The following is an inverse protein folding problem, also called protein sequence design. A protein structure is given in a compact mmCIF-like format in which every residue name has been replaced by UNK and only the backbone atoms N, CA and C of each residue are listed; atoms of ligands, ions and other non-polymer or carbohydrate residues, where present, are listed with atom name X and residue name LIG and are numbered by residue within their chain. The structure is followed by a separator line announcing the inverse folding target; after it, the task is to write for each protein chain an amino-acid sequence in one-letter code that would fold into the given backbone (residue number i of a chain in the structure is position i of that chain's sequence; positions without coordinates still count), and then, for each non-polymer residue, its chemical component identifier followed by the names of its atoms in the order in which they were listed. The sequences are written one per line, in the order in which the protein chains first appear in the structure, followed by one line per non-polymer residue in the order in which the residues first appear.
data_IF_005353517315
#
_entry.id   IF_005353517315
#
_cell.length_a   1.000
_cell.length_b   1.000
_cell.length_c   1.000
_cell.angle_alpha   90.00
_cell.angle_beta   90.00
_cell.angle_gamma   90.00
#
_symmetry.space_group_name_H-M   'P 1'
#
loop_
_entity.id
_entity.type
_entity.pdbx_description
1 polymer ?
#
# COMPACT_ATOMS: atom_id res chain seq x y z
N UNK A 1 23.57 3.66 55.59
CA UNK A 1 23.18 3.60 53.68
C UNK A 1 22.71 2.79 52.90
N UNK A 2 21.87 1.69 53.08
CA UNK A 2 22.49 0.58 52.46
C UNK A 2 20.95 0.21 51.27
N UNK A 3 19.83 1.18 51.66
CA UNK A 3 18.43 0.95 51.02
C UNK A 3 18.28 1.99 49.56
N UNK A 4 18.97 2.67 48.81
CA UNK A 4 19.43 3.38 48.03
C UNK A 4 19.48 2.54 46.84
N UNK A 5 20.56 1.59 46.88
CA UNK A 5 20.88 0.77 45.87
C UNK A 5 20.04 -0.67 45.39
N UNK A 6 19.35 -1.20 46.55
CA UNK A 6 18.33 -2.41 46.27
C UNK A 6 17.27 -1.62 45.56
N UNK A 7 16.78 -0.72 45.97
CA UNK A 7 15.67 0.27 45.13
C UNK A 7 16.17 -0.28 43.61
N UNK A 8 16.78 0.42 43.40
CA UNK A 8 17.67 0.78 41.81
C UNK A 8 17.28 -0.29 41.11
N UNK A 9 17.69 -1.65 42.16
CA UNK A 9 18.23 -2.84 41.05
C UNK A 9 16.99 -3.36 41.14
N UNK A 10 15.68 -3.37 42.38
CA UNK A 10 14.36 -3.93 41.77
C UNK A 10 13.78 -2.92 40.52
N UNK A 11 13.73 -2.03 40.08
CA UNK A 11 13.70 -0.81 39.16
C UNK A 11 14.24 -1.67 38.24
N UNK A 12 15.28 -1.68 37.85
CA UNK A 12 15.99 -2.36 36.63
C UNK A 12 15.80 -3.43 36.41
N UNK A 13 14.90 -4.53 36.93
CA UNK A 13 15.02 -5.73 37.11
C UNK A 13 13.28 -5.35 36.18
N UNK A 14 12.55 -4.65 37.50
CA UNK A 14 10.89 -4.84 36.61
C UNK A 14 10.77 -3.72 35.40
N UNK A 15 11.78 -3.07 34.91
CA UNK A 15 11.91 -2.30 33.79
C UNK A 15 11.93 -3.38 32.67
N UNK A 16 13.26 -3.90 33.11
CA UNK A 16 14.04 -5.56 31.93
C UNK A 16 12.77 -6.53 32.08
N UNK A 17 11.91 -7.19 32.92
CA UNK A 17 10.85 -7.99 33.16
C UNK A 17 9.67 -7.58 32.03
N UNK A 18 9.21 -6.01 32.42
CA UNK A 18 8.21 -5.19 31.39
C UNK A 18 8.72 -5.29 30.36
N UNK A 19 10.14 -4.84 29.50
CA UNK A 19 10.65 -5.18 28.34
C UNK A 19 10.40 -6.47 27.56
N UNK A 20 10.45 -7.58 28.23
CA UNK A 20 10.53 -8.93 27.71
C UNK A 20 9.10 -9.17 27.50
N UNK A 21 8.39 -9.25 28.06
CA UNK A 21 7.22 -9.65 28.20
C UNK A 21 6.56 -8.05 27.27
N UNK A 22 6.87 -7.36 26.50
CA UNK A 22 6.33 -6.58 25.86
C UNK A 22 6.79 -6.93 24.53
N UNK A 23 8.28 -8.06 24.39
CA UNK A 23 8.30 -8.25 23.25
C UNK A 23 7.87 -9.94 23.01
N UNK A 24 7.35 -10.35 24.36
CA UNK A 24 6.73 -11.75 24.29
C UNK A 24 5.52 -11.73 23.60
N UNK A 25 4.21 -10.31 24.32
CA UNK A 25 3.12 -9.51 23.62
C UNK A 25 3.43 -9.42 21.78
N UNK A 26 4.25 -8.88 21.35
CA UNK A 26 4.62 -8.36 20.05
C UNK A 26 4.65 -9.78 19.47
N UNK A 27 5.52 -10.46 19.51
CA UNK A 27 6.09 -11.82 19.13
C UNK A 27 4.63 -12.70 19.00
N UNK A 28 3.78 -12.85 19.78
CA UNK A 28 2.84 -13.53 20.13
C UNK A 28 1.44 -13.18 18.98
N UNK A 29 1.58 -11.67 19.36
CA UNK A 29 0.66 -11.20 18.36
C UNK A 29 0.53 -11.02 16.87
N UNK A 30 1.59 -11.03 16.46
CA UNK A 30 2.19 -11.55 15.42
C UNK A 30 2.04 -12.78 14.63
N UNK A 31 2.01 -13.81 15.56
CA UNK A 31 1.93 -15.10 15.26
C UNK A 31 0.01 -15.31 15.17
N UNK A 32 -0.55 -14.40 16.17
CA UNK A 32 -1.89 -14.72 15.89
C UNK A 32 -2.36 -13.46 14.76
N UNK A 33 -1.77 -12.47 14.06
CA UNK A 33 -2.08 -11.66 12.80
C UNK A 33 -1.86 -12.85 11.79
N UNK A 34 -0.76 -13.62 11.92
CA UNK A 34 -0.56 -14.48 10.54
C UNK A 34 -1.66 -15.54 10.50
N UNK A 35 -2.17 -16.14 11.65
CA UNK A 35 -3.33 -17.06 11.69
C UNK A 35 -4.77 -16.11 11.21
N UNK A 36 -5.03 -15.09 11.79
CA UNK A 36 -6.49 -14.77 11.21
C UNK A 36 -6.04 -13.27 9.79
N UNK A 37 -4.89 -14.15 9.01
CA UNK A 37 -4.71 -13.36 7.35
C UNK A 37 -4.26 -11.95 7.25
N UNK A 38 -4.01 -11.16 8.75
CA UNK A 38 -3.78 -9.61 9.42
C UNK A 38 -2.30 -9.72 8.65
N UNK A 39 -1.77 -9.91 7.89
CA UNK A 39 0.21 -9.77 7.24
C UNK A 39 0.57 -8.86 7.58
N UNK A 40 0.55 -7.40 7.35
CA UNK A 40 0.56 -6.73 7.45
C UNK A 40 1.43 -5.95 8.96
N UNK A 41 0.17 -6.81 10.03
CA UNK A 41 0.07 -6.64 11.40
C UNK A 41 1.45 -7.13 11.83
N UNK A 42 1.27 -8.95 11.15
CA UNK A 42 2.20 -9.50 12.17
C UNK A 42 3.46 -9.45 11.28
N UNK A 43 3.92 -8.68 9.91
CA UNK A 43 5.00 -7.92 9.66
C UNK A 43 5.53 -7.02 10.79
N UNK A 44 4.93 -6.03 10.79
CA UNK A 44 4.97 -5.02 12.30
C UNK A 44 5.47 -5.43 13.42
N UNK A 45 4.45 -6.34 13.91
CA UNK A 45 4.79 -6.88 15.18
C UNK A 45 5.96 -7.88 15.44
N UNK A 46 6.09 -8.18 14.44
CA UNK A 46 7.54 -9.14 14.61
C UNK A 46 8.73 -8.66 14.42
N UNK A 47 8.25 -7.02 13.70
CA UNK A 47 9.77 -6.87 13.49
C UNK A 47 9.99 -5.50 14.73
N UNK A 48 8.31 -5.05 15.27
CA UNK A 48 8.72 -4.22 17.04
C UNK A 48 9.59 -5.49 18.22
N UNK A 49 9.17 -6.52 18.04
CA UNK A 49 9.75 -7.67 18.56
C UNK A 49 10.99 -7.37 18.57
N UNK A 50 11.68 -8.06 17.06
CA UNK A 50 12.79 -8.39 16.52
C UNK A 50 13.66 -7.01 17.00
N UNK A 51 13.37 -5.64 16.92
CA UNK A 51 14.30 -4.31 16.77
C UNK A 51 14.15 -4.15 18.23
N UNK A 52 13.18 -4.19 19.19
CA UNK A 52 13.49 -4.24 20.82
C UNK A 52 14.15 -5.31 21.19
N UNK A 53 14.81 -6.35 20.85
CA UNK A 53 15.60 -7.40 21.50
C UNK A 53 17.14 -6.47 20.44
N UNK A 54 17.21 -6.10 19.32
CA UNK A 54 18.03 -5.54 18.62
C UNK A 54 18.98 -4.38 19.35
N UNK A 55 17.73 -3.57 19.71
CA UNK A 55 18.10 -1.95 20.47
C UNK A 55 18.08 -2.23 21.93
N UNK A 56 18.62 -3.10 22.60
CA UNK A 56 18.21 -3.60 24.00
C UNK A 56 18.59 -2.79 24.62
N UNK A 57 17.71 -1.63 25.59
CA UNK A 57 18.49 -0.51 26.62
C UNK A 57 19.89 -0.41 27.29
N UNK A 58 20.93 0.32 26.67
CA UNK A 58 22.01 0.15 27.72
C UNK A 58 22.49 0.09 28.95
N UNK A 59 21.48 0.80 29.84
CA UNK A 59 21.03 0.49 31.30
C UNK A 59 20.53 -0.41 31.70
N UNK A 60 20.57 -1.75 30.92
CA UNK A 60 20.18 -2.90 31.28
C UNK A 60 20.80 -3.78 30.82
N UNK A 61 22.01 -3.19 30.27
CA UNK A 61 23.29 -4.15 29.84
C UNK A 61 23.30 -5.41 30.58
N UNK A 62 23.67 -5.03 32.17
CA UNK A 62 23.46 -6.21 33.14
C UNK A 62 22.55 -7.63 33.23
N UNK A 63 21.40 -6.93 32.51
CA UNK A 63 19.80 -7.92 32.91
C UNK A 63 19.68 -7.99 31.26
N UNK A 64 20.57 -8.86 30.38
CA UNK A 64 19.79 -9.18 29.57
C UNK A 64 19.26 -10.26 29.22
N UNK A 65 18.04 -10.31 27.82
CA UNK A 65 17.49 -11.01 28.12
C UNK A 65 18.00 -12.79 27.50
N UNK A 66 17.15 -13.61 28.05
CA UNK A 66 18.19 -14.92 27.85
C UNK A 66 17.75 -16.03 26.33
N UNK A 67 18.36 -16.63 26.27
CA UNK A 67 18.90 -17.08 24.49
C UNK A 67 17.40 -18.05 24.00
N UNK A 68 16.60 -18.29 24.65
CA UNK A 68 15.45 -18.70 24.29
C UNK A 68 14.59 -17.30 23.80
N UNK A 69 14.42 -16.43 24.71
CA UNK A 69 13.60 -15.46 23.98
C UNK A 69 14.52 -14.71 22.47
N UNK A 70 15.64 -14.70 22.37
CA UNK A 70 15.84 -14.85 20.84
C UNK A 70 16.17 -15.60 20.06
N UNK A 71 15.79 -16.78 20.37
CA UNK A 71 15.63 -18.09 19.54
C UNK A 71 13.84 -17.67 18.73
N UNK A 72 13.36 -17.53 20.09
CA UNK A 72 11.69 -17.22 19.53
C UNK A 72 11.39 -16.28 18.70
N UNK A 73 11.50 -14.92 18.93
CA UNK A 73 11.74 -13.74 18.08
C UNK A 73 12.12 -14.02 16.70
N UNK A 74 13.42 -14.77 16.48
CA UNK A 74 13.99 -14.74 15.56
C UNK A 74 13.10 -15.91 14.67
N UNK A 75 12.60 -16.99 15.42
CA UNK A 75 11.69 -17.86 14.88
C UNK A 75 10.57 -17.40 13.74
N UNK A 76 9.97 -16.29 15.01
CA UNK A 76 8.37 -15.89 14.72
C UNK A 76 9.05 -14.78 13.40
N UNK A 77 9.84 -13.82 13.39
CA UNK A 77 10.63 -13.25 12.20
C UNK A 77 11.01 -13.81 10.86
N UNK A 78 11.65 -15.19 11.29
CA UNK A 78 11.60 -15.60 9.96
C UNK A 78 10.31 -16.26 9.27
N UNK A 79 9.61 -16.83 10.01
CA UNK A 79 8.28 -17.04 9.37
C UNK A 79 7.39 -16.21 8.76
N UNK A 80 7.41 -15.11 9.49
CA UNK A 80 6.56 -13.69 8.74
C UNK A 80 7.27 -12.93 7.90
N UNK A 81 8.57 -13.07 7.41
CA UNK A 81 9.14 -12.38 6.51
C UNK A 81 9.29 -13.53 5.34
N UNK A 82 9.08 -14.05 5.34
CA UNK A 82 8.87 -15.36 4.53
C UNK A 82 7.50 -15.72 4.36
N UNK A 83 6.74 -16.04 4.95
CA UNK A 83 5.46 -16.01 4.89
C UNK A 83 4.47 -15.63 4.56
N UNK A 84 4.71 -13.58 4.85
CA UNK A 84 3.78 -12.21 4.19
C UNK A 84 4.06 -11.94 2.79
N UNK A 85 2.96 -12.25 2.34
CA UNK A 85 2.86 -11.36 0.95
C UNK A 85 2.61 -9.69 1.01
N UNK A 86 1.59 -9.36 1.69
CA UNK A 86 1.69 -8.07 2.27
C UNK A 86 2.37 -7.28 2.69
N UNK A 87 2.64 -5.95 1.07
CA UNK A 87 3.62 -5.11 1.57
C UNK A 87 3.12 -3.71 2.27
N UNK A 88 2.34 -3.70 2.05
CA UNK A 88 1.74 -1.78 2.39
C UNK A 88 -0.12 -2.11 1.82
N UNK A 89 -0.81 -0.58 2.09
CA UNK A 89 -2.27 -0.56 2.17
C UNK A 89 -1.86 0.92 1.76
N UNK A 90 -2.96 1.26 0.44
CA UNK A 90 -2.82 2.48 -0.09
C UNK A 90 -4.36 2.80 0.31
N UNK A 91 -4.63 3.75 1.09
CA UNK A 91 -5.89 4.01 1.62
C UNK A 91 -6.49 5.56 1.54
N UNK A 92 -5.90 6.18 0.47
CA UNK A 92 -6.45 7.64 0.03
C UNK A 92 -7.63 8.13 -0.76
N UNK A 93 -8.32 7.10 -1.13
CA UNK A 93 -9.22 7.17 -2.15
C UNK A 93 -10.68 7.48 -1.26
N UNK A 94 -11.65 7.95 -0.99
CA UNK A 94 -13.18 7.82 -0.79
C UNK A 94 -14.03 6.87 -1.61
N UNK A 95 -14.16 6.47 -2.65
CA UNK A 95 -14.59 5.99 -3.61
C UNK A 95 -13.70 4.37 -3.64
N UNK A 96 -14.90 3.89 -4.29
CA UNK A 96 -14.36 2.08 -4.28
C UNK A 96 -13.45 2.24 -5.37
N UNK A 97 -12.00 1.71 -5.15
CA UNK A 97 -10.99 1.47 -6.40
C UNK A 97 -11.34 0.26 -7.37
N UNK A 98 -11.31 0.82 -8.66
CA UNK A 98 -11.75 0.16 -9.79
C UNK A 98 -10.96 -0.45 -10.69
N UNK A 99 -9.93 0.67 -10.67
CA UNK A 99 -8.83 0.15 -11.22
C UNK A 99 -7.43 0.37 -10.70
N UNK A 100 -6.51 -0.33 -11.57
CA UNK A 100 -4.99 -0.42 -10.89
C UNK A 100 -4.24 -0.43 -12.34
N UNK A 101 -3.08 0.59 -12.29
CA UNK A 101 -2.18 0.58 -13.01
C UNK A 101 -0.62 0.53 -12.81
N UNK A 102 0.45 -0.32 -13.13
CA UNK A 102 1.64 -0.47 -12.63
C UNK A 102 2.66 0.21 -14.07
N UNK A 103 3.54 0.98 -13.40
CA UNK A 103 4.31 1.48 -14.58
C UNK A 103 4.94 0.32 -15.28
N UNK A 104 5.69 0.20 -16.43
CA UNK A 104 6.47 -0.97 -16.97
C UNK A 104 7.94 -0.48 -16.34
N UNK A 105 8.02 -0.04 -15.75
CA UNK A 105 9.76 0.46 -15.11
C UNK A 105 9.09 -0.25 -13.31
N UNK A 106 8.36 -0.37 -13.10
CA UNK A 106 7.58 -1.00 -11.88
C UNK A 106 7.49 0.36 -10.87
N UNK A 107 8.07 1.17 -11.17
CA UNK A 107 8.09 2.34 -9.79
C UNK A 107 7.17 3.36 -9.24
N UNK A 108 5.86 3.09 -10.25
CA UNK A 108 4.78 4.06 -10.16
C UNK A 108 3.50 3.16 -10.08
N UNK A 109 2.60 3.17 -9.34
CA UNK A 109 1.58 2.41 -8.92
C UNK A 109 0.19 3.99 -9.33
N UNK A 110 -0.83 3.59 -10.43
CA UNK A 110 -1.76 4.58 -10.50
C UNK A 110 -3.09 3.51 -10.02
N UNK A 111 -3.74 4.28 -8.81
CA UNK A 111 -4.93 3.64 -8.34
C UNK A 111 -6.26 4.54 -8.88
N UNK A 112 -7.36 4.23 -9.26
CA UNK A 112 -8.65 4.69 -9.68
C UNK A 112 -9.71 4.22 -9.27
N UNK A 113 -10.60 5.22 -8.54
CA UNK A 113 -12.00 4.69 -8.46
C UNK A 113 -13.11 5.32 -8.96
N UNK A 114 -14.66 4.91 -8.36
CA UNK A 114 -15.48 5.49 -9.04
C UNK A 114 -15.81 6.49 -9.12
N UNK A 115 -15.35 7.56 -8.75
CA UNK A 115 -15.52 8.64 -8.76
C UNK A 115 -14.55 9.60 -9.98
N UNK A 116 -14.00 8.67 -10.07
CA UNK A 116 -12.74 9.37 -11.34
C UNK A 116 -11.76 9.39 -10.46
N UNK A 117 -11.40 9.60 -9.45
CA UNK A 117 -10.57 9.68 -8.71
C UNK A 117 -8.86 9.40 -8.88
N UNK A 118 -7.85 9.49 -9.33
CA UNK A 118 -6.74 9.39 -9.92
C UNK A 118 -5.42 9.45 -8.50
N UNK A 119 -5.11 8.68 -7.82
CA UNK A 119 -3.90 8.66 -6.95
C UNK A 119 -2.76 8.03 -7.69
N UNK A 120 -1.57 8.32 -7.43
CA UNK A 120 -0.54 8.00 -8.22
C UNK A 120 0.67 7.62 -6.39
N UNK A 121 0.93 6.60 -6.52
CA UNK A 121 1.81 6.28 -5.35
C UNK A 121 3.10 5.65 -6.04
N UNK A 122 4.49 5.75 -5.27
CA UNK A 122 5.51 5.01 -5.50
C UNK A 122 5.33 3.29 -5.12
N UNK A 123 6.52 2.71 -5.19
CA UNK A 123 6.32 1.08 -4.59
C UNK A 123 6.46 1.08 -3.33
N UNK A 124 6.66 1.92 -2.39
CA UNK A 124 6.73 2.38 -0.84
C UNK A 124 5.62 2.32 -0.55
N UNK A 125 4.57 3.19 -1.34
CA UNK A 125 3.12 2.93 -0.90
C UNK A 125 2.90 4.95 -0.38
N UNK A 126 3.89 5.76 -0.81
CA UNK A 126 3.78 7.13 -0.62
C UNK A 126 2.90 7.66 -1.65
N UNK A 127 2.32 8.59 -1.38
CA UNK A 127 1.31 9.14 -2.33
C UNK A 127 2.61 10.22 -3.33
N UNK A 128 3.07 10.10 -4.83
CA UNK A 128 3.96 10.95 -5.35
C UNK A 128 3.32 12.21 -5.22
N UNK A 129 2.24 12.81 -5.28
CA UNK A 129 1.55 14.08 -5.36
C UNK A 129 0.80 14.41 -3.91
N UNK A 130 0.54 15.89 -4.08
CA UNK A 130 0.50 16.86 -2.84
C UNK A 130 -1.11 15.82 -2.18
N UNK A 131 -1.97 15.27 -3.19
CA UNK A 131 -2.89 15.19 -3.29
C UNK A 131 -3.64 13.85 -4.35
N UNK A 132 -4.56 13.29 -4.47
CA UNK A 132 -5.03 12.59 -5.47
C UNK A 132 -5.88 13.57 -6.29
N UNK A 133 -5.85 13.45 -7.44
CA UNK A 133 -6.65 14.31 -8.60
C UNK A 133 -7.95 14.00 -9.03
N UNK A 134 -8.81 15.04 -9.84
CA UNK A 134 -9.89 14.91 -10.84
C UNK A 134 -9.60 13.77 -11.87
N UNK A 135 -9.66 12.79 -12.34
CA UNK A 135 -9.77 12.31 -13.69
C UNK A 135 -10.47 12.41 -14.44
N UNK A 136 -10.84 12.45 -15.95
CA UNK A 136 -11.79 12.80 -16.40
C UNK A 136 -13.07 12.30 -15.82
N UNK A 137 -14.13 12.86 -16.12
CA UNK A 137 -16.02 12.32 -15.74
C UNK A 137 -15.99 11.03 -15.88
N UNK A 138 -16.81 10.10 -14.89
CA UNK A 138 -17.23 8.86 -15.55
C UNK A 138 -16.38 7.87 -14.26
N UNK A 139 -16.89 6.56 -14.38
CA UNK A 139 -16.42 5.67 -13.75
C UNK A 139 -15.03 5.17 -14.27
N UNK A 140 -13.80 5.32 -13.78
CA UNK A 140 -12.60 5.09 -14.77
C UNK A 140 -12.41 3.48 -14.78
N UNK A 141 -12.56 2.73 -16.13
CA UNK A 141 -12.56 1.48 -15.95
C UNK A 141 -11.20 0.70 -16.29
N UNK A 142 -10.28 1.77 -16.66
CA UNK A 142 -8.82 0.91 -16.65
C UNK A 142 -7.95 2.41 -17.05
N UNK A 143 -6.50 2.21 -16.56
CA UNK A 143 -5.69 3.23 -16.14
C UNK A 143 -4.25 1.88 -17.04
N UNK A 144 -3.59 3.21 -17.80
CA UNK A 144 -2.25 2.28 -18.33
C UNK A 144 -1.16 3.57 -18.20
N UNK A 145 0.17 2.86 -18.02
CA UNK A 145 1.10 4.24 -17.98
C UNK A 145 1.49 3.92 -19.51
N UNK A 146 2.43 4.93 -20.20
CA UNK A 146 2.95 4.52 -21.14
C UNK A 146 4.43 4.54 -21.16
N UNK A 147 5.42 3.80 -21.98
CA UNK A 147 6.60 3.27 -21.80
C UNK A 147 7.51 4.29 -21.02
N UNK A 148 7.54 5.56 -21.25
CA UNK A 148 7.94 6.10 -20.64
C UNK A 148 7.65 7.13 -18.88
N UNK A 149 6.54 6.64 -18.34
CA UNK A 149 6.06 6.76 -17.38
C UNK A 149 5.83 7.89 -17.01
N UNK A 150 5.64 9.45 -18.20
CA UNK A 150 4.84 10.48 -18.10
C UNK A 150 3.45 10.59 -18.71
N UNK A 151 3.02 9.53 -19.32
CA UNK A 151 1.57 10.00 -19.22
C UNK A 151 0.94 8.44 -18.99
N UNK A 152 -0.75 8.52 -18.42
CA UNK A 152 -1.18 7.58 -18.19
C UNK A 152 -2.60 7.89 -18.66
N UNK A 153 -2.84 7.11 -19.73
CA UNK A 153 -4.26 7.10 -20.35
C UNK A 153 -5.02 5.91 -19.52
N UNK A 154 -6.27 6.85 -19.48
CA UNK A 154 -7.59 6.49 -18.38
C UNK A 154 -8.69 6.37 -19.35
N UNK A 155 -9.49 5.54 -19.42
CA UNK A 155 -10.57 5.16 -19.62
C UNK A 155 -11.51 4.86 -18.97
N UNK A 156 -12.47 6.48 -19.23
CA UNK A 156 -14.05 6.33 -18.20
C UNK A 156 -15.41 6.34 -19.09
N UNK A 157 -16.42 5.10 -18.73
CA UNK A 157 -17.12 5.13 -18.61
C UNK A 157 -18.46 6.24 -18.26
N UNK A 158 -19.21 6.64 -19.08
CA UNK A 158 -20.79 7.63 -18.19
C UNK A 158 -21.43 6.59 -17.14
N UNK A 159 -22.04 7.27 -16.73
CA UNK A 159 -23.07 6.61 -15.94
C UNK A 159 -24.18 7.26 -15.82
N UNK A 160 -25.22 6.62 -15.61
CA UNK A 160 -26.61 7.43 -15.71
C UNK A 160 -26.91 7.90 -14.34
N UNK A 161 -27.69 8.62 -13.67
CA UNK A 161 -28.28 9.28 -12.77
C UNK A 161 -27.85 8.46 -11.53
N UNK A 162 -28.08 7.12 -11.23
CA UNK A 162 -27.91 6.84 -10.82
C UNK A 162 -26.69 5.83 -10.28
N UNK A 163 -25.83 5.98 -10.94
CA UNK A 163 -24.05 5.88 -10.60
C UNK A 163 -24.11 4.47 -11.59
N UNK A 164 -25.00 4.15 -12.47
CA UNK A 164 -25.30 2.69 -13.22
C UNK A 164 -24.42 2.85 -14.79
N UNK A 165 -23.36 1.43 -14.95
CA UNK A 165 -22.94 1.88 -16.32
C UNK A 165 -24.40 1.01 -16.80
N UNK A 166 -24.94 1.97 -18.27
CA UNK A 166 -26.18 1.21 -18.88
C UNK A 166 -25.32 0.64 -19.91
N UNK A 167 -25.23 -0.76 -19.83
CA UNK A 167 -24.53 -1.86 -20.88
C UNK A 167 -24.03 -0.79 -22.50
N UNK A 168 -25.07 -1.13 -23.25
CA UNK A 168 -24.15 -0.90 -24.40
C UNK A 168 -24.16 0.75 -25.11
N UNK A 169 -25.20 1.41 -23.98
CA UNK A 169 -25.30 2.85 -24.49
C UNK A 169 -23.80 3.70 -23.46
N UNK A 170 -23.54 2.78 -22.94
CA UNK A 170 -22.04 4.15 -21.91
C UNK A 170 -21.47 4.33 -23.18
N UNK A 171 -21.13 5.75 -23.11
CA UNK A 171 -20.28 6.79 -23.34
C UNK A 171 -18.89 6.67 -22.77
N UNK A 172 -17.99 5.94 -23.68
CA UNK A 172 -16.57 5.72 -23.33
C UNK A 172 -15.92 7.09 -24.07
N UNK A 173 -14.79 7.60 -22.99
CA UNK A 173 -14.20 8.69 -22.76
C UNK A 173 -12.75 7.98 -22.82
N UNK A 174 -11.48 8.26 -24.09
CA UNK A 174 -10.61 8.26 -23.52
C UNK A 174 -9.55 9.49 -23.39
N UNK A 175 -8.51 9.32 -22.34
CA UNK A 175 -8.30 10.67 -22.06
C UNK A 175 -6.48 10.26 -21.27
N UNK A 176 -5.48 11.17 -21.78
CA UNK A 176 -4.41 11.25 -21.51
C UNK A 176 -3.89 12.42 -19.81
N UNK A 177 -3.25 11.62 -18.75
CA UNK A 177 -3.08 12.86 -18.29
C UNK A 177 -1.45 12.67 -18.01
N UNK A 178 -0.89 13.79 -18.38
CA UNK A 178 0.22 13.83 -17.41
C UNK A 178 0.44 14.08 -16.52
N UNK A 179 1.63 13.43 -16.12
CA UNK A 179 1.84 13.01 -14.72
C UNK A 179 2.27 14.13 -13.76
N UNK A 180 3.10 14.75 -14.26
CA UNK A 180 4.30 16.06 -13.91
C UNK A 180 3.85 17.27 -13.69
N UNK A 181 2.23 17.41 -14.22
CA UNK A 181 1.31 18.67 -14.66
C UNK A 181 0.20 18.30 -14.21
N UNK A 182 -0.34 17.48 -13.89
CA UNK A 182 -1.70 17.02 -13.89
C UNK A 182 -2.40 17.49 -14.57
N UNK A 183 -2.41 18.16 -15.89
CA UNK A 183 -3.30 18.59 -16.96
C UNK A 183 -3.83 16.95 -17.82
N UNK A 184 -4.74 17.39 -18.34
CA UNK A 184 -5.73 16.43 -18.79
C UNK A 184 -6.00 16.67 -20.90
N UNK A 185 -5.94 15.85 -21.35
CA UNK A 185 -6.15 15.83 -22.64
C UNK A 185 -7.15 14.77 -23.07
N UNK A 186 -7.98 15.16 -23.14
CA UNK A 186 -9.30 14.47 -23.95
C UNK A 186 -8.96 14.03 -25.42
N UNK A 187 -9.23 12.67 -26.14
CA UNK A 187 -8.29 12.14 -26.71
C UNK A 187 -9.19 11.83 -27.60
N UNK A 188 -11.01 11.65 -27.73
CA UNK A 188 -12.06 11.21 -28.55
C UNK A 188 -12.85 12.47 -28.21
N UNK A 189 -13.18 12.92 -29.48
CA UNK A 189 -14.27 14.11 -29.78
C UNK A 189 -15.85 13.52 -30.01
N UNK A 190 -15.84 12.23 -30.32
CA UNK A 190 -16.87 11.57 -30.24
C UNK A 190 -17.10 10.38 -29.39
N UNK A 191 -17.79 10.13 -28.58
CA UNK A 191 -17.82 9.22 -27.71
C UNK A 191 -18.30 7.85 -28.45
N UNK A 192 -17.40 7.02 -28.28
CA UNK A 192 -17.79 5.29 -28.36
C UNK A 192 -18.78 4.84 -27.68
N UNK A 193 -20.04 3.81 -28.40
CA UNK A 193 -20.88 3.59 -27.78
C UNK A 193 -20.47 2.38 -27.89
N UNK A 194 -20.47 1.18 -26.18
CA UNK A 194 -20.26 0.38 -26.35
C UNK A 194 -19.72 -0.30 -24.85
N UNK A 195 -18.98 -1.49 -24.58
CA UNK A 195 -18.13 -2.23 -23.82
C UNK A 195 -16.97 -2.31 -24.11
N UNK A 196 -15.90 -0.98 -23.48
CA UNK A 196 -15.15 -1.26 -23.49
C UNK A 196 -13.97 -1.00 -21.83
N UNK A 197 -13.48 -2.25 -22.00
CA UNK A 197 -13.14 -2.91 -20.56
C UNK A 197 -11.38 -2.45 -20.86
N UNK A 198 -11.11 -2.13 -21.24
CA UNK A 198 -9.43 -1.49 -21.09
C UNK A 198 -8.68 -0.87 -21.87
N UNK A 199 -7.66 0.10 -21.70
CA UNK A 199 -6.95 0.63 -22.69
C UNK A 199 -5.43 0.15 -22.18
N UNK A 200 -4.71 0.11 -23.07
CA UNK A 200 -3.01 0.24 -23.11
C UNK A 200 -2.52 0.45 -24.13
N UNK A 201 -1.37 1.15 -23.65
CA UNK A 201 -0.25 1.57 -24.40
C UNK A 201 0.37 0.69 -25.18
N UNK A 202 0.75 0.34 -26.48
CA UNK A 202 2.09 0.28 -27.40
C UNK A 202 3.09 0.17 -26.81
N UNK A 203 3.97 -0.81 -26.76
CA UNK A 203 5.48 -0.53 -26.31
C UNK A 203 6.38 0.70 -27.19
N UNK A 204 6.36 1.04 -27.76
CA UNK A 204 6.98 2.32 -28.84
C UNK A 204 5.95 3.16 -27.90
N UNK A 205 4.32 3.28 -27.15
CA UNK A 205 4.20 4.44 -26.81
C UNK A 205 3.31 5.40 -27.99
N UNK A 206 3.32 5.24 -29.05
CA UNK A 206 2.54 5.95 -30.09
C UNK A 206 0.84 5.36 -30.27
N UNK A 207 1.08 4.49 -29.98
CA UNK A 207 -0.49 3.78 -30.05
C UNK A 207 -1.32 3.33 -29.02
N UNK A 208 -2.68 3.46 -28.79
CA UNK A 208 -3.82 2.65 -27.57
C UNK A 208 -4.41 1.86 -28.52
N UNK A 209 -4.64 1.16 -27.68
CA UNK A 209 -5.67 -0.15 -28.22
C UNK A 209 -6.53 -0.50 -27.09
N UNK A 210 -7.49 -0.54 -27.80
CA UNK A 210 -8.98 -0.56 -26.46
C UNK A 210 -9.63 -2.07 -26.93
N UNK A 211 -10.26 -2.84 -26.38
CA UNK A 211 -11.07 -4.07 -26.38
C UNK A 211 -12.18 -4.25 -25.93
N UNK A 212 -13.15 -4.50 -26.50
CA UNK A 212 -14.42 -5.26 -26.20
C UNK A 212 -14.31 -6.47 -25.15
#
# INVERSE_FOLDING_TARGET
MLGLGTGLVFSLIGQRNALIVQIQASRQAAEANLQSGQELEAWLNSLRAGKSLKDWPGYLSLFKPDANLKIQVTKTLHKVVYGVRERNRLGKHQGRVIGLGISPDGSRIASVDDAGIICLWDRSGKLLNDDCFQGPLGRVLSASFNPDVSLLATMTASVDSNGSIQGNNSIVTLALSDLETQQQVKLNQEPHKGWTWEVVFSQDGEQLATWE
#
